data_IF_335827571461
#
_entry.id   IF_335827571461
#
_cell.length_a   1.000
_cell.length_b   1.000
_cell.length_c   1.000
_cell.angle_alpha   90.00
_cell.angle_beta   90.00
_cell.angle_gamma   90.00
#
_symmetry.space_group_name_H-M   'P 1'
#
loop_
_entity.id
_entity.type
_entity.pdbx_description
1 polymer ?
#
# COMPACT_ATOMS: atom_id res chain seq x y z
N UNK A 1 28.53 -12.74 -12.04
CA UNK A 1 27.21 -12.62 -12.06
C UNK A 1 27.33 -12.18 -11.35
N UNK A 2 27.48 -12.08 -11.18
CA UNK A 2 27.01 -11.97 -11.49
C UNK A 2 27.43 -11.78 -10.41
N UNK A 3 27.79 -11.99 -11.06
CA UNK A 3 27.27 -11.36 -10.52
C UNK A 3 27.80 -11.09 -10.39
N UNK A 4 28.09 -11.35 -10.02
CA UNK A 4 27.71 -10.90 -10.71
C UNK A 4 28.03 -10.96 -9.68
N UNK A 5 28.54 -11.07 -10.19
CA UNK A 5 28.08 -10.44 -10.91
C UNK A 5 28.37 -10.85 -10.03
N UNK A 6 29.02 -10.69 -10.03
CA UNK A 6 28.11 -10.52 -10.33
C UNK A 6 27.72 -10.22 -9.84
N UNK A 7 28.55 -10.46 -10.02
CA UNK A 7 28.32 -9.99 -10.58
C UNK A 7 27.44 -9.57 -10.47
N UNK A 8 28.17 -9.52 -10.56
CA UNK A 8 27.41 -9.13 -10.73
C UNK A 8 27.16 -8.94 -10.88
N UNK A 9 28.12 -8.49 -10.71
CA UNK A 9 26.80 -8.58 -11.71
C UNK A 9 26.76 -7.98 -11.74
N UNK A 10 27.12 -8.17 -11.56
CA UNK A 10 26.15 -7.78 -12.05
C UNK A 10 25.83 -7.32 -11.86
N UNK A 11 25.99 -7.44 -11.79
CA UNK A 11 24.71 -7.43 -12.26
C UNK A 11 24.21 -7.06 -11.92
N UNK A 12 24.40 -6.65 -12.21
CA UNK A 12 23.79 -6.81 -12.67
C UNK A 12 22.72 -6.64 -11.67
N UNK A 13 22.61 -6.61 -11.22
CA UNK A 13 22.10 -6.63 -11.09
C UNK A 13 20.93 -6.56 -10.54
N UNK A 14 21.34 -6.68 -10.75
CA UNK A 14 19.99 -6.38 -9.63
C UNK A 14 19.60 -5.38 -9.30
N UNK A 15 19.69 -4.37 -9.94
CA UNK A 15 18.83 -3.72 -9.20
C UNK A 15 17.62 -3.94 -10.43
N UNK A 16 17.95 -3.92 -11.89
CA UNK A 16 16.62 -4.41 -12.50
C UNK A 16 15.48 -4.98 -12.00
N UNK A 17 15.76 -5.59 -11.28
CA UNK A 17 14.58 -6.51 -10.87
C UNK A 17 13.65 -5.59 -10.39
N UNK A 18 14.54 -4.22 -9.82
CA UNK A 18 13.38 -3.59 -8.91
C UNK A 18 12.71 -2.67 -9.34
N UNK A 19 13.21 -2.36 -10.57
CA UNK A 19 12.67 -0.84 -11.92
C UNK A 19 11.31 -0.94 -11.71
N UNK A 20 10.88 -0.78 -10.91
CA UNK A 20 8.88 -0.77 -11.05
C UNK A 20 8.28 -0.28 -12.64
N UNK A 21 7.21 -1.05 -12.54
CA UNK A 21 6.39 -0.50 -13.65
C UNK A 21 6.25 1.24 -13.53
N UNK A 22 6.11 1.52 -15.38
CA UNK A 22 5.83 3.11 -14.78
C UNK A 22 5.03 3.37 -14.29
N UNK A 23 4.57 4.83 -13.92
CA UNK A 23 3.87 5.45 -12.71
C UNK A 23 2.37 5.23 -13.73
N UNK A 24 2.29 5.40 -14.93
CA UNK A 24 0.72 4.80 -15.51
C UNK A 24 0.42 3.85 -15.43
N UNK A 25 1.21 2.72 -15.42
CA UNK A 25 0.88 1.42 -15.11
C UNK A 25 0.16 1.16 -14.00
N UNK A 26 1.45 1.25 -13.17
CA UNK A 26 0.93 1.65 -11.36
C UNK A 26 -0.37 1.96 -11.31
N UNK A 27 -0.84 3.01 -11.97
CA UNK A 27 -1.94 3.33 -11.59
C UNK A 27 -2.90 2.83 -12.23
N UNK A 28 -2.77 2.30 -13.52
CA UNK A 28 -3.69 1.48 -14.02
C UNK A 28 -4.13 0.36 -13.19
N UNK A 29 -3.02 -0.24 -12.80
CA UNK A 29 -3.20 -1.85 -12.06
C UNK A 29 -4.17 -1.44 -10.72
N UNK A 30 -3.72 -0.35 -10.39
CA UNK A 30 -4.32 0.31 -8.80
C UNK A 30 -6.05 0.19 -9.27
N UNK A 31 -6.34 0.89 -9.92
CA UNK A 31 -7.68 1.28 -10.46
C UNK A 31 -8.57 -0.51 -10.89
N UNK A 32 -7.76 -1.16 -11.59
CA UNK A 32 -8.04 -2.13 -12.03
C UNK A 32 -8.03 -3.32 -10.73
N UNK A 33 -7.64 -3.19 -9.74
CA UNK A 33 -7.50 -4.19 -8.59
C UNK A 33 -8.31 -3.78 -7.31
N UNK A 34 -8.52 -2.34 -7.28
CA UNK A 34 -9.21 -1.39 -6.47
C UNK A 34 -11.04 -1.81 -7.27
N UNK A 35 -10.87 -1.69 -8.29
CA UNK A 35 -12.62 -2.01 -8.97
C UNK A 35 -12.92 -3.79 -8.30
N UNK A 36 -11.87 -4.59 -8.65
CA UNK A 36 -12.45 -5.86 -8.10
C UNK A 36 -12.75 -6.23 -7.09
N UNK A 37 -12.04 -5.46 -6.27
CA UNK A 37 -12.16 -5.37 -4.78
C UNK A 37 -13.88 -4.98 -4.13
N UNK A 38 -13.79 -3.76 -4.49
CA UNK A 38 -15.36 -3.54 -5.10
C UNK A 38 -16.78 -4.21 -5.16
N UNK A 39 -15.84 -4.92 -6.30
CA UNK A 39 -17.23 -5.84 -6.75
C UNK A 39 -17.12 -6.96 -5.90
N UNK A 40 -16.32 -7.32 -5.03
CA UNK A 40 -16.04 -8.38 -4.17
C UNK A 40 -16.54 -8.02 -2.93
N UNK A 41 -16.73 -7.08 -2.47
CA UNK A 41 -17.34 -6.51 -1.05
C UNK A 41 -16.02 -6.55 -0.18
N UNK A 42 -15.12 -6.46 -0.42
CA UNK A 42 -14.08 -6.78 0.47
C UNK A 42 -13.53 -5.76 1.37
N UNK A 43 -14.17 -4.89 2.14
CA UNK A 43 -13.88 -3.77 2.78
C UNK A 43 -12.99 -3.34 3.22
N UNK A 44 -12.19 -4.24 3.93
CA UNK A 44 -10.66 -4.26 4.69
C UNK A 44 -9.55 -4.29 3.69
N UNK A 45 -9.87 -5.58 2.55
CA UNK A 45 -8.68 -5.24 1.44
C UNK A 45 -9.07 -3.92 1.02
N UNK A 46 -9.99 -3.05 0.55
CA UNK A 46 -10.23 -2.12 -0.14
C UNK A 46 -9.48 -1.19 0.58
N UNK A 47 -9.49 -0.87 1.72
CA UNK A 47 -8.98 -0.27 2.90
C UNK A 47 -7.81 -0.32 2.86
N UNK A 48 -7.06 -1.39 3.03
CA UNK A 48 -5.42 -1.54 3.00
C UNK A 48 -5.21 -0.59 1.71
N UNK A 49 -5.67 -1.20 0.71
CA UNK A 49 -5.27 -0.56 -0.64
C UNK A 49 -5.10 0.43 -0.52
N UNK A 50 -6.17 1.64 -0.20
CA UNK A 50 -6.46 2.68 -0.63
C UNK A 50 -5.36 3.44 0.45
N UNK A 51 -5.26 3.16 1.57
CA UNK A 51 -4.51 3.78 2.61
C UNK A 51 -3.25 3.67 1.82
N UNK A 52 -2.71 2.56 1.55
CA UNK A 52 -1.15 2.43 0.99
C UNK A 52 -0.83 3.65 -0.40
N UNK A 53 -2.24 3.86 -1.32
CA UNK A 53 -2.13 5.04 -2.52
C UNK A 53 -2.39 6.23 -1.90
N UNK A 54 -2.62 6.22 -1.04
CA UNK A 54 -3.41 7.85 -0.43
C UNK A 54 -1.90 8.44 0.33
N UNK A 55 -1.41 7.46 1.00
CA UNK A 55 -0.59 7.60 2.08
C UNK A 55 0.67 7.53 2.10
N UNK A 56 0.65 6.05 1.51
CA UNK A 56 2.20 5.55 0.97
C UNK A 56 2.94 5.21 2.61
N UNK A 57 2.14 5.22 3.53
CA UNK A 57 2.12 4.09 4.77
C UNK A 57 3.35 2.86 4.18
N UNK A 58 3.99 2.21 4.58
CA UNK A 58 4.83 0.67 4.59
C UNK A 58 3.73 -0.26 5.23
N UNK A 59 3.76 -1.35 3.82
CA UNK A 59 2.47 -2.22 4.69
C UNK A 59 2.51 -2.91 6.11
N UNK A 60 3.29 -3.35 6.25
CA UNK A 60 3.46 -3.14 7.87
C UNK A 60 2.60 -2.32 8.83
N UNK A 61 2.91 -1.42 8.52
CA UNK A 61 2.34 -0.05 9.46
C UNK A 61 0.92 -0.03 8.98
N UNK A 62 0.61 -0.24 8.13
CA UNK A 62 -1.03 -0.31 7.57
C UNK A 62 -1.74 -1.44 8.29
N UNK A 63 -1.10 -2.38 8.32
CA UNK A 63 -1.26 -3.59 9.11
C UNK A 63 -1.79 -2.79 10.31
N UNK A 64 -0.91 -2.66 10.96
CA UNK A 64 -1.03 -2.39 12.46
C UNK A 64 -1.49 -1.05 12.71
N UNK A 65 -2.38 -0.22 11.95
CA UNK A 65 -2.93 1.02 11.90
C UNK A 65 -3.95 0.46 12.97
N UNK A 66 -3.86 1.58 14.01
CA UNK A 66 -5.42 1.05 14.92
C UNK A 66 -6.24 2.54 14.58
N UNK A 67 -7.95 2.45 14.70
CA UNK A 67 -8.58 3.69 14.45
C UNK A 67 -8.21 4.54 15.27
N UNK A 68 -7.68 4.86 16.62
CA UNK A 68 -7.49 6.16 17.36
C UNK A 68 -6.16 6.45 16.81
N UNK A 69 -5.47 6.14 15.53
CA UNK A 69 -4.37 6.87 14.80
C UNK A 69 -4.89 7.61 13.57
N UNK A 70 -6.41 7.57 13.42
CA UNK A 70 -6.89 8.38 12.43
C UNK A 70 -7.95 9.35 13.00
N UNK A 71 -7.16 10.45 13.10
CA UNK A 71 -8.34 11.82 13.79
C UNK A 71 -8.39 12.60 13.14
N UNK A 72 -9.81 13.02 12.06
CA UNK A 72 -9.90 13.44 10.93
C UNK A 72 -9.39 13.40 10.15
N UNK A 73 -9.16 12.00 9.31
CA UNK A 73 -8.41 11.79 8.40
C UNK A 73 -7.51 12.15 8.33
N UNK A 74 -6.57 12.07 9.51
CA UNK A 74 -5.21 12.38 9.66
C UNK A 74 -4.30 11.39 9.80
N UNK A 75 -3.58 10.80 9.67
CA UNK A 75 -2.77 9.86 10.37
C UNK A 75 -1.85 10.12 11.35
N UNK A 76 -1.84 9.40 12.66
CA UNK A 76 -1.11 9.77 13.71
C UNK A 76 -0.29 8.29 13.91
N UNK A 77 0.52 8.08 13.36
CA UNK A 77 1.24 6.58 13.69
C UNK A 77 2.75 6.79 13.32
N UNK A 78 2.88 6.26 15.00
CA UNK A 78 4.51 5.93 14.76
C UNK A 78 5.12 4.43 13.94
N UNK A 79 6.12 4.63 12.86
CA UNK A 79 6.70 3.86 12.11
C UNK A 79 7.15 2.40 12.69
N UNK A 80 6.58 1.37 12.74
CA UNK A 80 7.38 -0.12 13.20
C UNK A 80 8.71 -0.08 12.93
N UNK A 81 9.29 0.26 11.40
CA UNK A 81 10.63 0.63 11.45
C UNK A 81 11.62 1.44 12.14
N UNK A 82 11.44 2.41 12.26
CA UNK A 82 11.66 3.50 12.92
C UNK A 82 11.85 4.03 14.16
N UNK A 83 10.15 3.69 14.54
CA UNK A 83 9.60 4.23 15.94
C UNK A 83 9.66 5.89 15.61
N UNK A 84 9.70 6.91 14.70
CA UNK A 84 9.44 7.62 14.61
C UNK A 84 8.04 8.25 13.82
N UNK A 85 7.63 9.63 14.46
CA UNK A 85 6.19 10.02 13.53
C UNK A 85 6.63 10.46 11.77
N UNK A 86 5.73 10.07 11.05
CA UNK A 86 5.96 10.73 9.77
C UNK A 86 4.95 11.53 9.71
N UNK A 87 4.99 12.68 8.62
CA UNK A 87 4.05 13.59 8.09
C UNK A 87 3.09 12.44 6.90
N UNK A 88 1.99 12.50 7.24
CA UNK A 88 1.45 11.73 5.80
C UNK A 88 0.43 12.44 5.51
N UNK A 89 0.15 12.67 3.97
CA UNK A 89 -1.35 13.02 3.44
C UNK A 89 -2.57 12.56 4.46
N UNK A 90 -3.61 13.33 4.29
CA UNK A 90 -4.75 13.36 4.42
C UNK A 90 -5.35 12.17 3.57
N UNK A 91 -6.01 11.64 4.28
CA UNK A 91 -7.14 9.87 3.74
C UNK A 91 -8.28 10.96 3.24
N UNK A 92 -9.10 10.24 1.95
CA UNK A 92 -9.51 10.95 1.26
C UNK A 92 -10.99 10.79 1.90
N UNK A 93 -12.07 11.49 1.51
CA UNK A 93 -13.54 11.16 2.70
C UNK A 93 -14.16 9.94 2.61
N UNK A 94 -13.59 8.79 0.91
CA UNK A 94 -14.02 7.72 0.74
C UNK A 94 -13.43 6.73 1.60
N UNK A 95 -12.08 7.07 1.55
CA UNK A 95 -11.31 5.91 2.54
C UNK A 95 -11.89 6.56 4.47
N UNK A 96 -11.98 7.43 4.46
CA UNK A 96 -12.78 7.74 5.95
C UNK A 96 -13.50 6.91 6.41
N UNK A 97 -14.83 7.20 5.61
CA UNK A 97 -16.15 6.48 5.74
C UNK A 97 -15.68 5.07 6.07
N UNK A 98 -14.85 4.37 4.90
CA UNK A 98 -15.03 2.80 4.92
C UNK A 98 -13.80 2.41 6.29
N UNK A 99 -13.35 3.75 6.53
CA UNK A 99 -12.84 3.26 7.98
C UNK A 99 -13.38 3.49 8.89
N UNK A 100 -14.69 4.40 9.18
CA UNK A 100 -15.85 4.22 9.72
C UNK A 100 -16.87 3.00 9.87
N UNK A 101 -17.03 2.71 8.63
CA UNK A 101 -17.56 1.36 8.89
C UNK A 101 -16.96 0.30 9.18
N UNK A 102 -15.59 0.54 8.88
CA UNK A 102 -15.17 -0.77 9.82
C UNK A 102 -15.17 -0.89 11.40
N UNK A 103 -14.63 0.16 11.61
CA UNK A 103 -14.82 0.53 13.31
C UNK A 103 -16.14 0.21 13.91
N UNK A 104 -17.18 0.78 13.11
CA UNK A 104 -18.52 0.53 13.72
C UNK A 104 -19.14 -0.62 13.51
N UNK A 105 -18.26 -1.95 12.17
CA UNK A 105 -18.81 -3.01 12.28
C UNK A 105 -18.13 -3.96 13.60
N UNK A 106 -16.68 -3.61 13.51
CA UNK A 106 -15.98 -4.71 13.71
C UNK A 106 -15.19 -4.35 15.07
N UNK A 107 -15.12 -2.62 15.17
CA UNK A 107 -14.08 -2.12 15.92
C UNK A 107 -12.29 -1.96 15.59
N UNK A 108 -12.46 -2.35 14.46
CA UNK A 108 -10.45 -2.29 14.28
C UNK A 108 -11.23 -2.45 12.44
N UNK A 109 -9.68 -2.59 12.15
CA UNK A 109 -9.32 -2.20 10.53
C UNK A 109 -9.40 -3.45 9.72
N UNK A 110 -8.52 -4.73 10.17
CA UNK A 110 -8.58 -5.76 9.87
C UNK A 110 -8.82 -7.22 10.64
N UNK A 111 -9.29 -7.73 10.65
CA UNK A 111 -10.06 -9.16 11.11
C UNK A 111 -9.13 -10.27 10.62
N UNK A 112 -8.23 -10.27 9.37
CA UNK A 112 -7.48 -11.33 9.18
C UNK A 112 -5.84 -11.46 9.39
N UNK A 113 -5.29 -11.98 8.93
CA UNK A 113 -3.62 -11.59 9.18
C UNK A 113 -3.23 -11.31 8.16
N UNK A 114 -1.97 -10.80 8.29
CA UNK A 114 -1.53 -10.02 6.97
C UNK A 114 -0.82 -10.76 5.97
N UNK A 115 -1.01 -12.00 5.77
CA UNK A 115 -0.47 -12.80 4.77
C UNK A 115 -2.22 -12.71 3.71
N UNK A 116 -3.18 -13.12 4.78
CA UNK A 116 -3.79 -12.81 3.81
C UNK A 116 -4.50 -11.60 2.63
N UNK A 117 -4.01 -10.35 3.08
CA UNK A 117 -4.66 -9.54 2.64
C UNK A 117 -3.19 -8.79 1.35
N UNK A 118 -1.88 -9.57 1.56
CA UNK A 118 -0.88 -9.83 0.53
C UNK A 118 -1.18 -10.18 -0.69
N UNK A 119 -1.97 -11.40 -0.44
CA UNK A 119 -2.20 -12.44 -0.79
C UNK A 119 -3.26 -11.75 -1.67
N UNK A 120 -4.63 -11.27 -1.13
CA UNK A 120 -5.62 -11.10 -1.81
C UNK A 120 -5.48 -10.05 -2.68
N UNK A 121 -4.81 -8.93 -2.28
CA UNK A 121 -4.62 -7.66 -3.54
C UNK A 121 -4.08 -7.92 -4.10
N UNK A 122 -3.14 -9.01 -4.23
CA UNK A 122 -1.97 -9.33 -5.20
C UNK A 122 -2.76 -10.23 -6.34
N UNK A 123 -3.57 -10.75 -5.87
CA UNK A 123 -4.36 -11.53 -7.26
C UNK A 123 -5.61 -10.59 -7.63
N UNK A 124 -5.69 -9.36 -7.45
CA UNK A 124 -6.31 -8.56 -8.03
C UNK A 124 -5.93 -7.81 -9.42
N UNK A 125 -4.72 -7.80 -9.11
CA UNK A 125 -3.50 -6.98 -10.43
C UNK A 125 -3.47 -8.01 -11.54
N UNK A 126 -3.64 -7.38 -13.17
CA UNK A 126 -4.14 -8.07 -14.09
C UNK A 126 -2.36 -8.22 -14.34
N UNK A 127 -1.61 -7.41 -13.81
CA UNK A 127 -0.15 -7.91 -14.58
C UNK A 127 0.52 -8.71 -13.54
N UNK A 128 1.03 -9.65 -13.92
CA UNK A 128 2.03 -10.73 -12.48
C UNK A 128 2.99 -9.39 -12.05
N UNK A 129 3.85 -9.21 -12.97
CA UNK A 129 4.79 -8.14 -12.60
C UNK A 129 5.03 -7.07 -11.45
N UNK A 130 3.42 -6.58 -11.34
CA UNK A 130 2.46 -5.97 -10.01
C UNK A 130 2.51 -5.88 -9.05
N UNK A 131 3.37 -5.14 -7.86
CA UNK A 131 3.35 -5.10 -6.66
C UNK A 131 2.93 -4.35 -5.95
N UNK A 132 1.89 -4.77 -4.67
CA UNK A 132 1.64 -3.71 -3.80
C UNK A 132 2.60 -2.84 -3.29
N UNK A 133 3.86 -3.30 -3.33
CA UNK A 133 5.22 -2.85 -2.75
C UNK A 133 5.29 -1.34 -3.90
N UNK A 134 5.08 -1.23 -4.99
CA UNK A 134 5.58 -0.39 -6.01
C UNK A 134 3.85 1.06 -5.40
N UNK A 135 3.15 0.23 -5.50
CA UNK A 135 2.34 1.80 -5.37
C UNK A 135 2.59 2.10 -3.63
N UNK A 136 3.12 1.90 -2.63
CA UNK A 136 3.84 2.19 -1.65
C UNK A 136 5.36 3.44 -1.63
N UNK A 137 5.77 2.83 -2.95
CA UNK A 137 6.92 3.28 -3.43
C UNK A 137 6.32 4.45 -3.92
N UNK A 138 5.49 4.70 -5.10
CA UNK A 138 5.64 5.70 -5.54
C UNK A 138 5.00 6.66 -5.39
N UNK A 139 4.17 6.47 -4.06
CA UNK A 139 3.47 7.64 -3.33
C UNK A 139 4.58 7.83 -2.54
N UNK A 140 5.34 7.59 -1.73
CA UNK A 140 6.06 7.82 -1.11
C UNK A 140 7.15 8.74 -1.52
N UNK A 141 7.77 8.36 -3.27
CA UNK A 141 8.66 8.81 -3.64
C UNK A 141 8.39 10.02 -3.89
N UNK A 142 7.72 9.92 -5.44
CA UNK A 142 6.98 10.76 -6.43
C UNK A 142 5.97 11.98 -6.10
N UNK A 143 4.92 11.24 -4.79
CA UNK A 143 4.22 12.22 -4.16
C UNK A 143 4.75 13.39 -3.02
N UNK A 144 6.22 13.18 -3.22
CA UNK A 144 6.39 14.06 -2.14
C UNK A 144 7.60 14.90 -3.50
N UNK A 145 7.30 14.63 -4.37
CA UNK A 145 8.28 15.94 -5.11
C UNK A 145 7.06 16.25 -6.04
N UNK A 146 5.51 16.03 -6.45
CA UNK A 146 5.16 16.83 -6.49
C UNK A 146 4.59 17.59 -5.87
N UNK A 147 4.66 17.51 -4.88
CA UNK A 147 3.86 18.08 -3.45
C UNK A 147 4.94 19.10 -3.29
#
# INVERSE_FOLDING_TARGET
>A
MYYNNNRKSCGNRPLNKRIPLAVQEVQEQYTVALQKLYEKNDLESIFFLRIAAETGLRMRDIYDLKPSEIVVRKIHKKSLKTGKYEDYPLISEETGRIAEQLVERQGRFFSRDYQYYMTKIKRQFSDPNMKLLYIVSYKRTVGKKIM
#
